data_IF_141156750375
#
_entry.id   IF_141156750375
#
_cell.length_a   1.000
_cell.length_b   1.000
_cell.length_c   1.000
_cell.angle_alpha   90.00
_cell.angle_beta   90.00
_cell.angle_gamma   90.00
#
_symmetry.space_group_name_H-M   'P 1'
#
loop_
_entity.id
_entity.type
_entity.pdbx_description
1 polymer ?
#
# COMPACT_ATOMS: atom_id res chain seq x y z
N UNK A 1 44.04 -3.90 -5.26
CA UNK A 1 43.19 -3.11 -5.57
C UNK A 1 43.32 -2.33 -4.23
N UNK A 2 43.48 -1.61 -3.88
CA UNK A 2 43.66 -0.51 -2.83
C UNK A 2 42.55 0.34 -3.10
N UNK A 3 41.71 0.14 -1.58
CA UNK A 3 40.70 1.00 -1.00
C UNK A 3 40.08 2.14 -1.50
N UNK A 4 39.01 2.11 -2.06
CA UNK A 4 38.33 3.37 -1.85
C UNK A 4 37.76 2.92 -0.88
N UNK A 5 37.45 4.15 -0.08
CA UNK A 5 37.06 4.14 1.78
C UNK A 5 35.67 4.25 1.68
N UNK A 6 35.29 3.77 3.07
CA UNK A 6 34.38 2.62 3.24
C UNK A 6 33.17 4.07 2.88
N UNK A 7 32.96 5.66 3.53
CA UNK A 7 32.52 6.17 2.73
C UNK A 7 32.50 6.81 0.98
N UNK A 8 33.57 6.76 0.65
CA UNK A 8 33.42 6.61 -1.09
C UNK A 8 32.87 5.45 -1.38
N UNK A 9 32.94 4.14 -0.78
CA UNK A 9 32.00 3.40 -1.20
C UNK A 9 30.61 3.20 -1.33
N UNK A 10 29.99 4.09 -0.10
CA UNK A 10 29.19 4.56 0.46
C UNK A 10 27.97 5.46 -0.68
N UNK A 11 28.64 6.30 -1.05
CA UNK A 11 28.61 7.78 -1.75
C UNK A 11 28.47 6.79 -2.86
N UNK A 12 29.34 6.35 -3.76
CA UNK A 12 29.03 5.70 -5.38
C UNK A 12 27.59 4.75 -4.95
N UNK A 13 27.68 3.92 -4.18
CA UNK A 13 26.44 2.76 -4.18
C UNK A 13 25.51 3.84 -3.67
N UNK A 14 25.15 4.53 -3.08
CA UNK A 14 23.87 5.45 -2.89
C UNK A 14 23.65 5.89 -4.10
N UNK A 15 24.38 6.02 -5.30
CA UNK A 15 23.72 6.69 -5.99
C UNK A 15 23.19 5.72 -7.30
N UNK A 16 23.46 4.35 -7.09
CA UNK A 16 23.08 3.30 -8.13
C UNK A 16 21.63 2.97 -7.86
N UNK A 17 20.65 2.58 -9.16
CA UNK A 17 19.87 1.94 -8.89
C UNK A 17 19.46 1.31 -8.27
N UNK A 18 18.61 0.81 -6.60
CA UNK A 18 18.47 -0.34 -6.11
C UNK A 18 18.86 -1.69 -6.71
N UNK A 19 18.70 -2.32 -7.98
CA UNK A 19 18.70 -4.07 -8.58
C UNK A 19 20.34 -3.56 -8.91
N UNK A 20 21.06 -2.88 -9.40
CA UNK A 20 22.68 -2.44 -9.80
C UNK A 20 23.16 -2.74 -8.28
N UNK A 21 22.70 -2.32 -7.49
CA UNK A 21 23.33 -2.78 -6.12
C UNK A 21 22.99 -3.60 -5.37
N UNK A 22 22.23 -4.82 -5.85
CA UNK A 22 22.32 -5.79 -5.57
C UNK A 22 24.02 -6.86 -6.04
N UNK A 23 24.13 -6.53 -7.78
CA UNK A 23 24.85 -6.97 -8.28
C UNK A 23 26.17 -6.57 -7.55
N UNK A 24 26.37 -5.29 -7.16
CA UNK A 24 27.52 -4.80 -6.61
C UNK A 24 27.95 -5.87 -5.34
N UNK A 25 26.72 -6.45 -4.20
CA UNK A 25 27.10 -7.39 -3.47
C UNK A 25 28.22 -8.50 -4.25
N UNK A 26 28.70 -9.29 -5.21
CA UNK A 26 29.45 -9.78 -6.03
C UNK A 26 30.39 -9.16 -6.37
N UNK A 27 30.90 -8.31 -6.16
CA UNK A 27 31.43 -7.37 -6.85
C UNK A 27 33.40 -7.36 -5.74
N UNK A 28 33.17 -7.40 -4.36
CA UNK A 28 34.18 -7.82 -3.45
C UNK A 28 33.40 -7.38 -1.91
N UNK A 29 34.60 -8.24 -1.24
CA UNK A 29 33.72 -8.11 0.27
C UNK A 29 33.32 -6.87 0.64
N UNK A 30 33.98 -5.83 0.53
CA UNK A 30 33.61 -4.05 1.34
C UNK A 30 32.10 -3.99 0.46
N UNK A 31 31.79 -3.71 -0.95
CA UNK A 31 30.39 -3.40 -1.32
C UNK A 31 29.47 -4.82 -0.49
N UNK A 32 29.93 -5.63 -0.81
CA UNK A 32 29.03 -6.81 0.19
C UNK A 32 28.34 -6.62 1.65
N UNK A 33 29.38 -6.07 2.49
CA UNK A 33 29.27 -5.79 3.81
C UNK A 33 28.36 -4.61 3.83
N UNK A 34 28.52 -3.37 3.06
CA UNK A 34 27.64 -2.32 2.92
C UNK A 34 26.53 -2.32 2.50
N UNK A 35 26.17 -3.08 1.15
CA UNK A 35 24.89 -3.42 0.77
C UNK A 35 24.25 -4.45 1.48
N UNK A 36 24.87 -4.78 2.18
CA UNK A 36 23.94 -5.64 3.49
C UNK A 36 23.77 -4.92 4.74
N UNK A 37 24.05 -3.93 4.69
CA UNK A 37 24.07 -2.64 6.09
C UNK A 37 22.97 -2.42 6.44
N UNK A 38 21.82 -2.92 7.40
CA UNK A 38 20.51 -2.28 7.42
C UNK A 38 20.53 -0.87 7.71
N UNK A 39 21.74 -0.01 8.36
CA UNK A 39 21.79 1.18 8.21
C UNK A 39 22.15 2.10 6.82
N UNK A 40 22.62 1.44 6.28
CA UNK A 40 22.61 1.78 4.87
C UNK A 40 21.27 1.41 3.79
N UNK A 41 20.92 0.65 4.11
CA UNK A 41 18.80 -0.01 3.57
C UNK A 41 18.33 1.21 4.16
N UNK A 42 18.28 1.78 5.31
CA UNK A 42 17.61 2.49 5.83
C UNK A 42 18.01 4.32 5.21
N UNK A 43 19.09 4.60 5.19
CA UNK A 43 19.31 5.84 4.58
C UNK A 43 19.74 6.00 2.38
N UNK A 44 19.18 4.80 2.38
CA UNK A 44 18.62 4.23 0.55
C UNK A 44 17.18 4.79 0.67
N UNK A 45 16.19 4.14 1.79
CA UNK A 45 14.82 4.56 1.92
C UNK A 45 14.87 6.22 2.00
N UNK A 46 15.39 6.64 2.90
CA UNK A 46 15.78 8.18 3.02
C UNK A 46 15.58 9.32 2.19
N UNK A 47 16.62 8.74 1.21
CA UNK A 47 17.16 9.44 0.27
C UNK A 47 16.13 9.16 -1.34
N UNK A 48 15.45 7.66 -1.35
CA UNK A 48 14.34 7.65 -2.33
C UNK A 48 13.16 7.93 -2.43
N UNK A 49 12.75 8.55 -1.08
CA UNK A 49 11.52 9.58 -0.67
C UNK A 49 11.79 10.35 -1.07
N UNK A 50 12.97 11.15 -0.72
CA UNK A 50 13.48 12.44 -0.90
C UNK A 50 13.57 12.65 -2.61
N UNK A 51 14.08 11.68 -3.20
CA UNK A 51 13.93 11.93 -4.82
C UNK A 51 13.14 11.93 -5.39
N UNK A 52 12.01 11.24 -5.25
CA UNK A 52 10.42 11.05 -6.23
C UNK A 52 11.06 9.92 -7.13
N UNK A 53 11.74 9.03 -6.77
CA UNK A 53 12.41 7.79 -7.71
C UNK A 53 11.60 6.56 -7.18
N UNK A 54 10.22 6.67 -7.76
CA UNK A 54 9.58 5.19 -7.14
C UNK A 54 9.08 4.23 -8.59
N UNK A 55 10.25 2.95 -8.29
CA UNK A 55 10.11 1.81 -9.08
C UNK A 55 8.29 1.38 -8.74
N UNK A 56 7.67 1.35 -10.19
CA UNK A 56 6.44 1.01 -9.92
C UNK A 56 6.39 -0.44 -10.45
N UNK A 57 5.87 -1.65 -9.22
CA UNK A 57 5.34 -2.66 -9.93
C UNK A 57 3.94 -2.81 -10.50
N UNK A 58 3.83 -2.90 -11.84
CA UNK A 58 2.76 -2.94 -13.13
C UNK A 58 2.11 -4.62 -12.88
N UNK A 59 1.18 -5.16 -12.42
CA UNK A 59 0.75 -6.39 -12.04
C UNK A 59 -0.48 -6.47 -13.10
N UNK A 60 -0.11 -7.38 -14.11
CA UNK A 60 -1.28 -7.74 -15.17
C UNK A 60 -1.75 -8.88 -14.63
N UNK A 61 -3.15 -9.01 -14.23
CA UNK A 61 -3.76 -10.00 -13.97
C UNK A 61 -3.91 -11.03 -14.98
N UNK A 62 -4.10 -10.65 -16.23
CA UNK A 62 -4.47 -11.40 -17.00
C UNK A 62 -3.56 -12.91 -17.38
N UNK A 63 -2.43 -12.53 -17.20
CA UNK A 63 -1.62 -13.41 -17.26
C UNK A 63 -0.43 -13.63 -15.92
N UNK A 64 -1.32 -13.16 -14.89
CA UNK A 64 -0.44 -13.05 -13.93
C UNK A 64 0.98 -12.35 -13.74
N UNK A 65 1.48 -11.60 -15.11
CA UNK A 65 2.69 -11.03 -14.93
C UNK A 65 3.03 -9.73 -14.12
N UNK A 66 4.39 -9.70 -13.37
CA UNK A 66 4.41 -8.44 -12.95
C UNK A 66 5.65 -8.18 -13.18
N UNK A 67 6.11 -6.62 -13.56
CA UNK A 67 6.74 -5.96 -14.11
C UNK A 67 7.01 -4.71 -13.48
N UNK A 68 8.72 -4.07 -13.75
CA UNK A 68 8.95 -3.01 -13.42
C UNK A 68 9.20 -2.02 -14.31
N UNK A 69 8.40 -1.12 -13.88
CA UNK A 69 8.36 0.59 -14.57
C UNK A 69 8.96 1.08 -14.11
N UNK A 70 10.31 1.94 -14.91
CA UNK A 70 11.03 2.80 -14.31
C UNK A 70 10.64 4.54 -14.84
N UNK A 71 10.33 5.33 -14.44
CA UNK A 71 10.02 6.67 -14.35
C UNK A 71 11.22 7.36 -15.68
N UNK A 72 11.24 6.67 -16.51
CA UNK A 72 12.42 7.72 -18.03
C UNK A 72 11.85 9.11 -17.67
N UNK A 73 13.02 10.03 -16.91
CA UNK A 73 13.08 11.12 -17.13
C UNK A 73 13.55 11.81 -18.58
N UNK A 74 13.98 10.42 -19.61
CA UNK A 74 14.21 11.45 -20.49
C UNK A 74 13.14 11.03 -21.88
N UNK A 75 12.26 12.00 -21.60
CA UNK A 75 11.77 12.53 -22.89
C UNK A 75 10.33 13.72 -22.02
N UNK A 76 11.06 15.07 -21.86
CA UNK A 76 10.07 15.83 -21.27
C UNK A 76 9.38 16.76 -22.58
N UNK A 77 9.53 16.01 -23.49
CA UNK A 77 8.91 15.99 -25.07
C UNK A 77 7.62 16.14 -25.48
N UNK A 78 6.74 17.37 -24.89
CA UNK A 78 5.00 17.63 -25.28
C UNK A 78 4.43 16.86 -25.43
N UNK A 79 4.43 15.64 -25.90
CA UNK A 79 3.14 15.18 -26.51
C UNK A 79 3.24 13.51 -26.24
N UNK A 80 4.25 12.83 -26.02
CA UNK A 80 3.36 11.27 -24.86
C UNK A 80 5.01 11.20 -23.74
N UNK A 81 4.75 11.26 -22.21
CA UNK A 81 5.43 10.59 -21.41
C UNK A 81 4.81 9.19 -21.95
N UNK A 82 6.79 8.63 -22.09
CA UNK A 82 6.51 6.83 -22.10
C UNK A 82 6.70 6.15 -21.07
N UNK A 83 6.54 5.67 -20.08
CA UNK A 83 7.09 4.58 -19.25
C UNK A 83 7.41 2.87 -19.49
N UNK A 84 8.91 3.33 -19.38
CA UNK A 84 9.50 2.31 -20.31
C UNK A 84 9.38 1.58 -18.90
N UNK A 85 8.78 0.04 -19.44
CA UNK A 85 9.34 -1.07 -18.69
C UNK A 85 10.92 -1.85 -18.99
N UNK A 86 11.67 -2.13 -17.63
CA UNK A 86 12.55 -2.53 -17.72
C UNK A 86 12.23 -4.09 -17.04
N UNK A 87 12.67 -4.77 -17.76
CA UNK A 87 12.96 -6.17 -17.39
C UNK A 87 11.30 -6.90 -16.89
N UNK A 88 10.82 -7.91 -17.61
CA UNK A 88 9.90 -8.74 -17.22
C UNK A 88 10.18 -9.77 -16.34
N UNK A 89 9.70 -10.00 -15.31
CA UNK A 89 9.84 -11.21 -14.38
C UNK A 89 8.24 -11.50 -14.50
N UNK A 90 8.73 -12.92 -14.79
CA UNK A 90 7.37 -13.69 -14.73
C UNK A 90 7.71 -13.67 -13.01
N UNK A 91 6.76 -13.79 -12.20
CA UNK A 91 6.33 -14.47 -10.88
C UNK A 91 6.20 -15.77 -11.12
N UNK A 92 7.86 -16.41 -11.48
CA UNK A 92 7.94 -18.05 -11.72
C UNK A 92 7.88 -18.65 -10.41
N UNK A 93 6.77 -18.69 -9.34
CA UNK A 93 6.44 -19.76 -8.25
C UNK A 93 6.21 -20.94 -9.15
N UNK A 94 7.34 -21.63 -9.85
CA UNK A 94 7.20 -22.99 -10.75
C UNK A 94 5.94 -23.94 -10.84
N UNK A 95 5.44 -23.62 -9.51
CA UNK A 95 4.52 -25.08 -8.57
C UNK A 95 3.75 -24.35 -8.59
N UNK A 96 3.10 -23.29 -8.63
CA UNK A 96 1.40 -22.96 -8.27
C UNK A 96 1.33 -21.52 -9.55
N UNK A 97 0.76 -22.00 -10.37
CA UNK A 97 0.04 -20.96 -11.21
C UNK A 97 -1.32 -20.33 -9.88
N UNK A 98 -1.08 -19.50 -9.48
CA UNK A 98 -2.72 -18.76 -9.06
C UNK A 98 -3.36 -18.44 -9.81
N UNK A 99 -3.94 -18.62 -10.33
CA UNK A 99 -5.32 -18.41 -11.26
C UNK A 99 -5.50 -17.18 -11.01
N UNK A 100 -5.69 -16.67 -10.12
CA UNK A 100 -6.29 -15.92 -8.75
C UNK A 100 -5.36 -15.21 -7.66
N UNK A 101 -4.25 -14.57 -8.14
CA UNK A 101 -2.94 -13.43 -7.63
C UNK A 101 -3.78 -13.06 -7.10
N UNK A 102 -3.14 -12.13 -5.26
CA UNK A 102 -3.89 -10.67 -5.19
C UNK A 102 -2.70 -10.04 -4.24
N UNK A 103 -2.58 -8.58 -4.85
CA UNK A 103 -1.39 -8.09 -3.51
C UNK A 103 -2.41 -7.11 -2.63
N UNK A 104 -1.79 -7.74 -0.95
CA UNK A 104 -2.33 -7.15 0.07
C UNK A 104 -1.73 -5.77 0.16
N UNK A 105 -0.41 -5.53 0.06
CA UNK A 105 -0.19 -4.27 -0.12
C UNK A 105 1.85 -4.00 -0.35
N UNK A 106 2.06 -3.42 0.00
CA UNK A 106 3.45 -3.28 -0.40
C UNK A 106 3.92 -2.12 1.22
N UNK A 107 4.82 -2.55 1.65
CA UNK A 107 5.36 -1.73 2.87
C UNK A 107 7.20 -2.12 2.73
N UNK A 108 7.89 -1.11 2.81
CA UNK A 108 9.62 -1.12 3.13
C UNK A 108 10.14 -2.11 1.87
N UNK A 109 9.41 -2.12 0.42
CA UNK A 109 10.39 -2.64 -0.25
C UNK A 109 9.52 -4.23 -0.75
N UNK A 110 8.91 -4.66 0.08
CA UNK A 110 8.39 -5.65 0.89
C UNK A 110 6.99 -5.90 0.15
N UNK A 111 6.34 -6.93 -0.78
CA UNK A 111 5.20 -6.69 -1.33
C UNK A 111 4.67 -8.46 -0.23
N UNK A 112 3.05 -7.81 0.19
CA UNK A 112 2.43 -9.26 0.77
C UNK A 112 1.57 -9.60 -0.70
N UNK A 113 1.59 -11.00 -1.12
CA UNK A 113 0.81 -11.37 -1.87
C UNK A 113 -0.14 -12.78 -1.44
N UNK A 114 -1.34 -12.99 -2.04
CA UNK A 114 -2.02 -13.90 -2.13
C UNK A 114 -2.79 -14.71 -2.95
N UNK A 115 -3.36 -15.89 -2.48
CA UNK A 115 -4.56 -15.87 -3.69
C UNK A 115 -6.25 -15.29 -3.13
N UNK A 116 -7.31 -15.32 -3.70
CA UNK A 116 -8.12 -14.44 -3.52
C UNK A 116 -9.21 -15.93 -2.18
N UNK A 117 -8.22 -16.53 -1.97
CA UNK A 117 -9.17 -17.77 -0.96
C UNK A 117 -8.30 -17.44 0.62
N UNK A 118 -7.03 -16.89 0.72
CA UNK A 118 -6.34 -16.65 1.34
C UNK A 118 -5.56 -17.81 2.14
N UNK A 119 -5.32 -19.22 1.56
CA UNK A 119 -4.86 -20.15 1.58
C UNK A 119 -3.62 -20.26 1.62
N UNK A 120 -2.74 -19.69 0.41
CA UNK A 120 -1.19 -19.19 0.40
C UNK A 120 -1.34 -17.56 0.18
N UNK A 121 -0.83 -17.22 1.46
CA UNK A 121 -0.02 -15.70 1.64
C UNK A 121 1.43 -15.98 1.54
N UNK A 122 2.12 -14.91 0.98
CA UNK A 122 3.87 -15.37 0.90
C UNK A 122 3.94 -13.66 0.82
N UNK A 123 5.07 -13.19 1.74
CA UNK A 123 5.88 -12.24 1.78
C UNK A 123 6.90 -12.65 0.49
N UNK A 124 7.21 -11.27 -0.33
CA UNK A 124 8.23 -11.37 -1.05
C UNK A 124 9.03 -9.95 -1.74
N UNK A 125 10.23 -9.77 -1.90
CA UNK A 125 11.02 -9.50 -2.28
C UNK A 125 11.55 -8.56 -3.67
N UNK A 126 10.79 -8.42 -4.30
CA UNK A 126 11.23 -7.86 -6.13
C UNK A 126 12.24 -7.83 -6.51
N UNK A 127 13.13 -7.08 -5.51
CA UNK A 127 14.53 -6.40 -6.06
C UNK A 127 15.49 -8.22 -5.84
N UNK A 128 15.26 -8.43 -4.66
CA UNK A 128 16.18 -10.05 -4.54
C UNK A 128 15.71 -11.48 -4.94
N UNK A 129 14.29 -11.07 -5.28
CA UNK A 129 13.29 -12.84 -5.88
C UNK A 129 13.21 -13.36 -4.21
N UNK A 130 13.43 -13.34 -3.30
CA UNK A 130 13.67 -13.79 -1.93
C UNK A 130 12.11 -13.60 -1.66
N UNK A 131 11.39 -14.85 -1.31
CA UNK A 131 10.20 -15.10 -0.44
C UNK A 131 10.23 -15.91 0.72
N UNK A 132 8.78 -15.47 1.24
CA UNK A 132 8.38 -16.44 2.60
C UNK A 132 7.00 -16.86 2.07
N UNK A 133 6.80 -18.17 2.12
CA UNK A 133 5.44 -18.75 2.37
C UNK A 133 4.89 -18.97 4.20
N UNK A 134 3.79 -18.04 3.84
CA UNK A 134 3.29 -17.94 5.74
C UNK A 134 2.61 -19.48 5.55
N UNK A 135 2.44 -19.99 7.15
CA UNK A 135 1.58 -21.06 7.46
C UNK A 135 0.39 -20.64 7.15
N UNK A 136 -0.80 -21.48 7.18
CA UNK A 136 -2.18 -21.18 6.73
C UNK A 136 -2.66 -20.53 8.55
N UNK A 137 -3.56 -19.50 8.00
CA UNK A 137 -3.92 -18.82 9.17
C UNK A 137 -5.18 -19.80 10.08
N UNK A 138 -5.18 -19.19 11.16
CA UNK A 138 -5.77 -20.36 11.66
C UNK A 138 -7.56 -20.21 11.25
N UNK A 139 -8.45 -21.23 10.44
CA UNK A 139 -9.24 -20.86 10.24
C UNK A 139 -10.77 -21.35 11.65
N UNK A 140 -11.68 -20.80 11.18
CA UNK A 140 -12.80 -20.81 12.16
C UNK A 140 -13.24 -22.23 12.26
N UNK A 141 -14.17 -22.43 13.41
CA UNK A 141 -14.35 -24.03 13.78
C UNK A 141 -14.98 -24.87 12.95
N UNK A 142 -15.51 -25.97 13.12
CA UNK A 142 -15.79 -26.62 11.97
C UNK A 142 -17.41 -26.46 11.90
N UNK A 143 -17.84 -26.53 10.77
CA UNK A 143 -18.98 -25.42 10.60
C UNK A 143 -19.83 -24.40 10.55
N UNK A 144 -18.73 -23.64 11.02
CA UNK A 144 -18.50 -22.27 10.79
C UNK A 144 -18.36 -21.84 9.48
N UNK A 145 -18.85 -20.61 8.58
CA UNK A 145 -19.38 -20.16 7.51
C UNK A 145 -18.15 -19.05 7.33
N UNK A 146 -17.10 -18.84 6.76
CA UNK A 146 -16.71 -17.15 6.76
C UNK A 146 -17.33 -16.96 5.73
N UNK A 147 -17.52 -15.09 6.30
CA UNK A 147 -18.09 -14.49 5.46
C UNK A 147 -17.51 -13.68 4.80
N UNK A 148 -16.42 -13.45 5.29
CA UNK A 148 -15.30 -12.43 4.43
C UNK A 148 -14.04 -12.25 5.44
N UNK A 149 -13.02 -11.66 4.46
CA UNK A 149 -12.06 -11.85 5.46
C UNK A 149 -11.29 -10.50 4.39
N UNK A 150 -10.98 -9.41 5.17
CA UNK A 150 -10.33 -8.17 5.17
C UNK A 150 -9.01 -8.51 5.30
N UNK A 151 -8.20 -7.88 4.73
CA UNK A 151 -6.38 -8.32 4.68
C UNK A 151 -5.41 -6.34 4.86
N UNK A 152 -4.44 -6.47 5.64
CA UNK A 152 -3.20 -5.18 5.53
C UNK A 152 -2.20 -6.27 5.98
N UNK A 153 -1.50 -5.29 5.10
CA UNK A 153 0.24 -5.57 5.06
C UNK A 153 0.94 -4.04 5.45
N UNK A 154 1.63 -4.00 7.01
CA UNK A 154 2.41 -3.09 7.46
C UNK A 154 3.57 -3.05 8.49
N UNK A 155 4.00 -2.61 8.93
CA UNK A 155 5.36 -2.38 9.74
C UNK A 155 5.60 -1.71 11.20
N UNK A 156 5.24 -2.44 11.99
CA UNK A 156 5.23 -1.70 13.92
C UNK A 156 6.36 -1.43 14.48
N UNK A 157 7.13 -0.38 13.33
CA UNK A 157 8.36 -0.20 14.01
C UNK A 157 9.78 -1.01 13.72
N UNK A 158 9.61 -2.58 13.93
CA UNK A 158 10.47 -3.86 14.25
C UNK A 158 10.16 -4.91 13.17
N UNK A 159 8.94 -5.02 12.97
CA UNK A 159 8.48 -6.58 12.14
C UNK A 159 7.86 -6.06 10.93
N UNK A 160 7.53 -6.83 9.52
CA UNK A 160 6.78 -6.14 9.10
C UNK A 160 5.48 -7.57 9.54
N UNK A 161 4.01 -6.63 9.42
CA UNK A 161 3.21 -7.43 9.87
C UNK A 161 1.99 -7.48 8.71
N UNK A 162 1.64 -8.87 8.85
CA UNK A 162 0.30 -9.31 7.82
C UNK A 162 -0.74 -9.42 8.77
N UNK A 163 -2.04 -8.31 8.31
CA UNK A 163 -3.12 -8.61 9.60
C UNK A 163 -4.71 -9.28 8.76
N UNK A 164 -5.41 -10.04 9.20
CA UNK A 164 -6.05 -10.57 8.90
C UNK A 164 -7.83 -10.69 9.48
N UNK A 165 -8.73 -9.86 9.17
CA UNK A 165 -9.94 -9.64 9.82
C UNK A 165 -10.89 -10.61 9.50
N UNK A 166 -11.17 -11.43 10.11
CA UNK A 166 -12.07 -12.79 10.14
C UNK A 166 -13.63 -12.47 10.29
N UNK A 167 -14.32 -12.26 9.42
CA UNK A 167 -15.96 -12.48 9.90
C UNK A 167 -16.25 -13.93 9.61
N UNK A 168 -17.28 -14.34 10.62
CA UNK A 168 -17.83 -15.35 10.47
C UNK A 168 -19.18 -16.03 10.95
N UNK A 169 -19.82 -16.48 10.38
CA UNK A 169 -21.60 -17.53 11.43
C UNK A 169 -21.01 -18.39 11.92
N UNK A 170 -21.17 -18.26 13.12
CA UNK A 170 -21.61 -19.28 14.13
C UNK A 170 -22.88 -19.75 14.18
N UNK A 171 -23.48 -21.34 14.61
CA UNK A 171 -24.46 -21.62 14.81
C UNK A 171 -24.86 -21.43 16.30
N UNK A 172 -25.85 -20.42 16.44
CA UNK A 172 -26.40 -20.50 17.81
C UNK A 172 -27.35 -21.42 18.64
N UNK A 173 -27.53 -20.81 19.69
CA UNK A 173 -28.73 -21.74 20.54
C UNK A 173 -30.34 -21.71 19.66
N UNK A 174 -30.90 -22.83 18.93
CA UNK A 174 -32.04 -22.49 18.84
C UNK A 174 -31.90 -22.68 17.16
N UNK A 175 -31.01 -22.61 16.02
CA UNK A 175 -30.27 -22.32 14.71
C UNK A 175 -30.33 -20.96 14.75
N UNK A 176 -30.22 -19.84 15.60
CA UNK A 176 -29.96 -18.46 15.00
C UNK A 176 -28.65 -18.41 14.64
N UNK A 177 -28.35 -17.29 13.90
CA UNK A 177 -26.91 -17.20 13.54
C UNK A 177 -26.40 -16.31 13.96
N UNK A 178 -25.37 -16.28 14.46
CA UNK A 178 -24.29 -15.26 14.77
C UNK A 178 -23.32 -14.58 14.37
N UNK A 179 -23.42 -13.67 13.61
CA UNK A 179 -21.88 -13.06 13.59
C UNK A 179 -20.57 -12.35 14.29
N UNK A 180 -19.46 -13.78 14.25
CA UNK A 180 -18.52 -13.29 15.14
C UNK A 180 -17.43 -12.75 14.31
N UNK A 181 -16.01 -11.92 14.65
CA UNK A 181 -14.93 -10.92 14.60
C UNK A 181 -13.88 -12.09 14.98
N UNK A 182 -12.81 -11.32 14.31
CA UNK A 182 -11.43 -12.35 15.19
C UNK A 182 -10.60 -11.29 14.21
N UNK A 183 -9.34 -10.90 14.98
CA UNK A 183 -8.27 -10.73 14.28
C UNK A 183 -6.92 -11.36 14.19
N UNK A 184 -6.28 -11.60 13.04
CA UNK A 184 -5.43 -12.42 13.24
C UNK A 184 -4.11 -11.78 13.17
N UNK A 185 -3.11 -11.94 13.60
CA UNK A 185 -1.96 -11.45 13.40
C UNK A 185 -0.85 -11.90 13.03
N UNK A 186 0.41 -12.17 11.79
CA UNK A 186 1.42 -13.12 11.42
C UNK A 186 2.59 -11.65 11.48
N UNK A 187 3.52 -12.34 12.47
CA UNK A 187 5.07 -11.84 12.23
C UNK A 187 6.47 -12.71 11.88
N UNK A 188 6.93 -12.35 10.70
CA UNK A 188 7.88 -13.27 10.59
C UNK A 188 8.74 -13.60 11.64
N UNK A 189 9.28 -13.01 12.23
CA UNK A 189 10.07 -13.68 13.14
C UNK A 189 9.10 -14.72 14.37
N UNK A 190 8.14 -14.72 15.03
CA UNK A 190 7.38 -15.85 15.31
C UNK A 190 7.19 -16.97 14.49
N UNK A 191 6.92 -16.63 13.53
CA UNK A 191 6.66 -17.38 12.38
C UNK A 191 4.85 -18.36 12.29
N UNK A 192 4.13 -17.17 13.14
CA UNK A 192 2.84 -17.74 13.66
C UNK A 192 1.90 -16.73 13.69
N UNK A 193 0.66 -17.53 13.59
CA UNK A 193 -0.46 -16.43 13.49
C UNK A 193 -1.17 -15.96 15.09
N UNK A 194 -1.27 -15.07 15.39
CA UNK A 194 -1.60 -14.58 16.58
C UNK A 194 -2.68 -14.06 16.61
N UNK A 195 -3.62 -14.82 17.29
CA UNK A 195 -5.13 -14.16 17.45
C UNK A 195 -6.16 -13.33 18.53
N UNK A 196 -6.35 -12.22 17.87
CA UNK A 196 -7.59 -11.99 19.21
C UNK A 196 -9.03 -11.73 18.70
N UNK A 197 -9.75 -11.92 19.67
CA UNK A 197 -11.45 -12.47 19.30
C UNK A 197 -12.20 -11.31 19.75
N UNK A 198 -13.39 -10.63 19.30
CA UNK A 198 -13.91 -9.95 19.60
C UNK A 198 -13.26 -8.26 19.52
N UNK A 199 -12.49 -8.14 18.75
CA UNK A 199 -11.64 -7.14 19.30
C UNK A 199 -11.80 -5.65 18.13
N UNK A 200 -12.25 -6.92 16.85
CA UNK A 200 -12.56 -6.12 15.80
C UNK A 200 -13.88 -5.50 15.32
N UNK A 201 -13.51 -4.15 15.26
CA UNK A 201 -14.92 -3.50 15.05
C UNK A 201 -16.04 -3.57 14.20
N UNK A 202 -17.04 -3.81 14.68
CA UNK A 202 -18.21 -4.58 13.67
C UNK A 202 -18.73 -4.33 12.58
N UNK A 203 -18.31 -2.15 12.01
CA UNK A 203 -18.68 -1.98 11.64
C UNK A 203 -17.80 -2.23 9.71
N UNK A 204 -16.60 -2.54 10.10
CA UNK A 204 -15.49 -3.46 8.70
C UNK A 204 -16.41 -4.66 8.03
N UNK A 205 -17.41 -5.13 8.76
CA UNK A 205 -17.73 -6.15 7.97
C UNK A 205 -18.83 -5.70 6.63
N UNK A 206 -18.95 -4.04 7.09
CA UNK A 206 -19.50 -3.55 6.07
C UNK A 206 -18.14 -2.83 4.69
N UNK A 207 -17.26 -3.07 5.13
CA UNK A 207 -15.97 -2.43 3.96
C UNK A 207 -16.11 -3.22 2.93
N UNK A 208 -15.43 -2.70 1.83
CA UNK A 208 -15.15 -3.04 0.50
C UNK A 208 -14.47 -4.41 0.98
N UNK A 209 -14.32 -6.22 0.70
CA UNK A 209 -13.65 -6.94 0.30
C UNK A 209 -12.69 -7.10 -0.44
N UNK A 210 -12.90 -6.83 -1.87
CA UNK A 210 -12.00 -6.39 -2.69
C UNK A 210 -10.77 -4.72 -2.34
N UNK A 211 -11.06 -4.33 -1.51
CA UNK A 211 -10.78 -2.92 -0.91
C UNK A 211 -9.52 -3.39 -0.13
N UNK A 212 -7.92 -3.88 -0.21
CA UNK A 212 -6.75 -3.98 0.16
C UNK A 212 -6.74 -2.90 0.85
N UNK A 213 -6.35 -2.72 2.20
CA UNK A 213 -6.12 -1.87 3.54
C UNK A 213 -4.85 -0.68 2.62
N UNK A 214 -4.81 0.58 3.43
CA UNK A 214 -3.81 1.44 3.32
C UNK A 214 -2.33 1.60 4.12
N UNK A 215 -1.52 1.49 4.16
CA UNK A 215 -0.60 1.71 5.37
C UNK A 215 -0.13 2.83 5.26
N UNK A 216 -0.06 4.03 6.76
CA UNK A 216 0.63 4.92 6.68
C UNK A 216 0.40 5.14 8.26
N UNK A 217 1.54 5.92 9.01
CA UNK A 217 1.98 6.27 9.73
C UNK A 217 2.05 5.35 11.01
N UNK A 218 2.41 4.23 10.93
CA UNK A 218 1.97 2.69 11.79
C UNK A 218 1.10 1.50 11.89
N UNK A 219 0.24 2.68 11.13
CA UNK A 219 -1.69 2.31 11.41
C UNK A 219 -2.01 1.87 9.68
N UNK A 220 -2.63 0.63 9.69
CA UNK A 220 -3.54 0.05 8.76
C UNK A 220 -5.06 0.76 9.00
N UNK A 221 -5.42 1.32 7.68
CA UNK A 221 -6.75 2.26 7.28
C UNK A 221 -7.73 1.60 6.42
N UNK A 222 -8.69 0.93 6.64
CA UNK A 222 -9.68 0.34 5.73
C UNK A 222 -10.93 1.30 5.83
N UNK A 223 -11.82 1.55 4.38
CA UNK A 223 -12.94 2.14 4.36
C UNK A 223 -14.09 1.31 4.13
N UNK A 224 -14.89 2.13 5.07
CA UNK A 224 -16.06 1.19 5.85
C UNK A 224 -17.44 2.11 5.68
N UNK A 225 -18.47 1.55 5.90
CA UNK A 225 -19.86 2.29 6.76
C UNK A 225 -20.47 1.99 8.08
N UNK A 226 -20.69 2.97 8.60
CA UNK A 226 -21.08 2.76 10.20
C UNK A 226 -22.43 2.14 10.08
N UNK A 227 -23.06 1.35 11.02
CA UNK A 227 -23.80 0.32 11.34
C UNK A 227 -25.69 0.69 10.51
N UNK A 228 -25.82 -0.05 10.31
CA UNK A 228 -26.73 0.18 9.60
C UNK A 228 -28.52 1.13 10.92
N UNK A 229 -28.18 2.27 10.53
CA UNK A 229 -29.58 2.71 12.08
C UNK A 229 -30.68 3.08 11.31
N UNK A 230 -30.92 3.33 10.08
CA UNK A 230 -31.85 2.90 9.15
C UNK A 230 -32.11 3.05 7.54
N UNK A 231 -33.02 2.60 7.16
CA UNK A 231 -33.66 2.97 5.61
C UNK A 231 -32.67 4.03 4.91
N UNK A 232 -32.56 5.06 5.09
CA UNK A 232 -31.62 6.36 4.58
C UNK A 232 -29.84 6.06 4.23
N UNK A 233 -29.47 5.05 4.48
CA UNK A 233 -28.19 5.06 3.91
C UNK A 233 -27.27 5.09 5.22
N UNK A 234 -25.93 4.92 5.13
CA UNK A 234 -25.25 5.12 6.13
C UNK A 234 -23.89 6.00 6.20
N UNK A 235 -23.48 6.17 7.23
CA UNK A 235 -22.11 7.44 6.96
C UNK A 235 -21.06 6.85 6.50
N UNK A 236 -20.08 6.84 5.43
CA UNK A 236 -18.89 6.29 5.00
C UNK A 236 -17.49 6.75 6.19
N UNK A 237 -16.67 5.99 6.84
CA UNK A 237 -15.94 6.02 7.54
C UNK A 237 -14.83 5.44 7.21
N UNK A 238 -13.40 6.09 8.27
CA UNK A 238 -12.37 5.16 7.70
C UNK A 238 -12.10 4.48 9.10
N UNK A 239 -11.90 2.85 9.09
CA UNK A 239 -11.58 2.80 10.41
C UNK A 239 -9.90 2.34 10.11
N UNK A 240 -9.18 2.47 11.54
CA UNK A 240 -7.80 2.49 10.94
C UNK A 240 -7.24 1.42 12.29
N UNK A 241 -6.01 0.52 12.27
CA UNK A 241 -5.68 0.14 13.42
C UNK A 241 -4.26 0.22 13.60
N UNK A 242 -3.31 0.90 14.80
CA UNK A 242 -2.11 0.85 14.54
C UNK A 242 -1.63 -0.54 14.76
N UNK A 243 -0.71 -0.77 13.93
CA UNK A 243 -0.22 -1.85 14.26
C UNK A 243 0.98 -2.12 15.75
N UNK A 244 1.23 -1.08 16.43
CA UNK A 244 2.46 -1.66 17.19
C UNK A 244 1.49 -1.83 19.17
N UNK A 245 0.02 -1.00 18.94
CA UNK A 245 -0.61 -0.68 20.03
C UNK A 245 -1.18 -1.47 19.66
N UNK A 246 -1.89 -2.38 18.73
CA UNK A 246 -3.10 -2.95 17.98
C UNK A 246 -4.29 -3.04 18.76
N UNK A 247 -4.68 -1.31 19.02
CA UNK A 247 -5.84 -0.44 18.97
C UNK A 247 -6.53 0.00 17.81
N UNK A 248 -7.55 0.09 17.84
CA UNK A 248 -8.24 0.70 16.86
C UNK A 248 -8.53 2.13 16.71
N UNK A 249 -8.44 2.77 15.29
CA UNK A 249 -9.29 4.03 15.55
C UNK A 249 -10.40 4.21 14.53
N UNK A 250 -11.28 5.41 14.61
CA UNK A 250 -12.23 5.98 13.66
C UNK A 250 -11.93 7.30 13.40
N UNK A 251 -12.06 7.49 11.78
CA UNK A 251 -11.96 9.08 11.37
C UNK A 251 -12.82 8.97 10.26
N UNK A 252 -13.80 10.73 10.46
CA UNK A 252 -14.78 10.80 9.70
C UNK A 252 -13.86 10.74 8.27
N UNK A 253 -14.93 10.82 7.53
CA UNK A 253 -14.81 11.24 5.56
C UNK A 253 -15.16 12.59 5.51
N UNK A 254 -14.34 13.22 4.26
CA UNK A 254 -15.16 14.71 3.78
C UNK A 254 -16.22 14.16 2.85
N UNK A 255 -16.62 13.11 3.25
CA UNK A 255 -18.03 12.64 2.44
C UNK A 255 -19.09 12.82 3.19
N UNK A 256 -19.99 13.88 3.31
CA UNK A 256 -21.34 14.01 4.48
C UNK A 256 -22.54 13.68 3.35
N UNK A 257 -22.48 12.69 2.00
CA UNK A 257 -23.32 11.98 1.71
C UNK A 257 -23.89 10.73 2.03
N UNK A 258 -24.76 10.19 2.60
CA UNK A 258 -24.99 8.33 2.71
C UNK A 258 -24.60 8.22 1.74
N UNK A 259 -23.96 6.51 2.18
CA UNK A 259 -23.61 5.95 1.32
C UNK A 259 -24.85 4.62 1.26
N UNK A 260 -25.27 4.18 -0.22
CA UNK A 260 -26.05 2.97 -0.07
C UNK A 260 -25.42 1.90 -0.12
N UNK A 261 -25.23 0.91 0.64
CA UNK A 261 -25.19 -1.02 0.46
C UNK A 261 -23.51 -1.11 -0.37
N UNK A 262 -22.95 -1.77 -0.69
CA UNK A 262 -21.70 -2.56 -0.72
C UNK A 262 -21.30 -2.42 -2.12
N UNK A 263 -22.80 -2.14 -3.00
CA UNK A 263 -21.95 -1.23 -4.45
C UNK A 263 -21.16 -0.22 -4.64
N UNK A 264 -21.72 0.63 -3.67
CA UNK A 264 -21.23 2.31 -3.99
C UNK A 264 -19.91 2.49 -3.46
N UNK A 265 -19.36 1.35 -2.49
CA UNK A 265 -18.32 1.94 -1.48
C UNK A 265 -17.15 1.77 -2.66
N UNK A 266 -17.15 0.80 -3.73
CA UNK A 266 -16.25 0.24 -4.48
C UNK A 266 -15.31 1.59 -5.30
N UNK A 267 -16.62 2.60 -5.20
CA UNK A 267 -16.15 3.91 -5.71
C UNK A 267 -15.55 4.93 -5.00
N UNK A 268 -14.43 4.44 -3.76
CA UNK A 268 -13.99 5.39 -3.03
C UNK A 268 -12.58 4.47 -2.29
N UNK A 269 -11.95 5.08 -2.88
CA UNK A 269 -10.34 4.52 -2.52
C UNK A 269 -9.58 5.07 -1.75
N UNK A 270 -9.17 4.34 -0.88
CA UNK A 270 -7.68 5.36 0.37
C UNK A 270 -6.25 4.96 -0.68
N UNK A 271 -5.58 5.62 -0.24
CA UNK A 271 -3.96 5.61 -0.98
C UNK A 271 -3.14 6.39 0.01
N UNK A 272 -1.98 6.50 -0.33
CA UNK A 272 -1.46 7.60 0.05
C UNK A 272 -0.33 8.71 -1.09
N UNK A 273 -1.06 9.66 -0.56
CA UNK A 273 -0.37 11.15 -1.17
C UNK A 273 0.10 12.25 -0.40
N UNK A 274 1.38 12.54 -1.42
CA UNK A 274 1.91 13.91 -0.21
C UNK A 274 2.46 13.29 1.25
N UNK A 275 2.73 11.86 1.07
CA UNK A 275 2.81 11.39 2.74
C UNK A 275 1.96 11.67 3.81
N UNK A 276 0.41 12.02 3.16
CA UNK A 276 -0.52 11.96 3.65
C UNK A 276 -1.95 10.70 3.56
N UNK A 277 -2.67 10.56 4.37
CA UNK A 277 -3.79 9.29 4.06
C UNK A 277 -4.33 10.06 2.94
N UNK A 278 -5.08 9.41 1.77
CA UNK A 278 -5.55 10.16 0.29
C UNK A 278 -6.86 9.67 0.52
N UNK A 279 -7.96 9.88 0.05
CA UNK A 279 -9.29 9.80 -0.26
C UNK A 279 -9.87 10.10 -1.57
N UNK A 280 -10.02 8.95 -2.51
CA UNK A 280 -10.39 9.11 -3.87
C UNK A 280 -12.20 9.20 -3.52
N UNK A 281 -13.11 9.55 -4.50
CA UNK A 281 -14.27 9.66 -4.50
C UNK A 281 -14.73 9.66 -5.93
N UNK A 282 -15.06 8.59 -6.40
CA UNK A 282 -15.49 8.96 -8.44
C UNK A 282 -17.09 8.20 -7.72
N UNK A 283 -17.89 8.81 -6.75
CA UNK A 283 -19.44 8.22 -6.83
C UNK A 283 -20.10 8.77 -8.14
N UNK A 284 -19.92 10.10 -8.39
CA UNK A 284 -20.72 10.76 -8.85
C UNK A 284 -20.18 10.19 -10.62
N UNK A 285 -19.86 9.23 -11.36
CA UNK A 285 -18.98 8.96 -12.53
C UNK A 285 -18.27 10.43 -13.17
N UNK A 286 -19.27 11.35 -13.00
CA UNK A 286 -18.22 13.11 -13.86
C UNK A 286 -17.13 13.25 -13.17
N UNK A 287 -17.10 13.39 -11.66
CA UNK A 287 -15.87 13.83 -11.14
C UNK A 287 -14.97 12.63 -10.56
N UNK A 288 -13.83 12.87 -10.40
CA UNK A 288 -12.97 11.76 -9.77
C UNK A 288 -12.25 13.18 -8.52
N UNK A 289 -12.58 13.16 -7.14
CA UNK A 289 -12.21 14.15 -6.03
C UNK A 289 -11.38 13.25 -5.30
N UNK A 290 -9.68 13.81 -5.23
CA UNK A 290 -9.14 13.18 -4.61
C UNK A 290 -9.04 14.15 -2.87
N UNK A 291 -9.05 13.63 -1.95
CA UNK A 291 -8.89 14.11 -1.03
C UNK A 291 -7.58 13.96 -0.24
N UNK A 292 -6.95 14.93 0.86
CA UNK A 292 -5.66 14.58 1.90
C UNK A 292 -6.21 14.57 2.57
N UNK A 293 -5.88 13.53 4.12
CA UNK A 293 -6.17 14.05 5.21
C UNK A 293 -4.34 14.75 6.34
N UNK A 294 -4.75 16.27 6.14
CA UNK A 294 -3.43 16.88 6.63
C UNK A 294 -3.77 16.50 8.45
N UNK A 295 -2.57 16.82 9.00
CA UNK A 295 -2.07 16.84 9.95
C UNK A 295 -1.50 17.92 10.51
N UNK A 296 -2.46 19.53 10.84
CA UNK A 296 -1.84 20.45 11.33
C UNK A 296 -1.77 21.10 12.79
N UNK A 297 -0.72 21.06 13.19
CA UNK A 297 -0.65 21.17 15.01
C UNK A 297 -1.69 20.38 15.32
N UNK A 298 -1.69 18.68 15.00
CA UNK A 298 -2.29 17.96 16.05
C UNK A 298 -4.03 17.74 15.72
N UNK A 299 -4.01 18.88 14.65
CA UNK A 299 -5.96 18.79 14.58
C UNK A 299 -5.57 18.22 12.79
N UNK A 300 -6.11 17.13 12.76
CA UNK A 300 -6.51 16.22 11.36
C UNK A 300 -7.63 17.06 11.00
N UNK A 301 -7.78 17.17 9.60
CA UNK A 301 -8.32 18.07 8.87
C UNK A 301 -8.47 17.73 7.27
N UNK A 302 -9.23 17.51 6.67
CA UNK A 302 -9.42 16.95 5.26
C UNK A 302 -9.41 18.11 4.12
N UNK A 303 -8.39 18.02 3.16
CA UNK A 303 -8.50 19.19 2.50
C UNK A 303 -8.64 18.42 0.88
N UNK A 304 -9.59 18.91 0.10
CA UNK A 304 -9.46 18.21 -1.26
C UNK A 304 -8.14 18.74 -1.80
N UNK A 305 -7.68 17.84 -2.62
CA UNK A 305 -6.23 17.89 -3.34
C UNK A 305 -6.80 18.69 -4.71
N UNK A 306 -7.44 18.19 -5.48
CA UNK A 306 -7.99 18.44 -6.88
C UNK A 306 -9.04 17.71 -7.46
N UNK A 307 -9.96 17.90 -8.31
CA UNK A 307 -10.87 17.10 -8.89
C UNK A 307 -11.03 16.82 -10.35
N UNK A 308 -10.82 15.25 -11.10
CA UNK A 308 -10.71 15.38 -12.40
C UNK A 308 -12.16 15.35 -12.96
N UNK A 309 -12.47 16.14 -14.10
CA UNK A 309 -13.45 15.40 -15.04
C UNK A 309 -13.00 14.36 -15.71
N UNK A 310 -14.05 13.74 -15.22
CA UNK A 310 -13.81 12.03 -16.58
C UNK A 310 -13.82 12.16 -17.60
N UNK A 311 -14.22 13.32 -18.47
CA UNK A 311 -14.58 13.27 -19.53
C UNK A 311 -12.84 13.75 -20.35
N UNK A 312 -12.49 14.05 -19.74
CA UNK A 312 -11.07 14.60 -20.40
C UNK A 312 -9.43 13.45 -19.93
N UNK A 313 -10.27 12.55 -19.13
CA UNK A 313 -9.70 11.05 -19.01
C UNK A 313 -9.93 9.99 -20.33
N UNK A 314 -9.74 10.83 -21.66
CA UNK A 314 -10.21 9.90 -23.27
C UNK A 314 -10.55 8.71 -22.94
N UNK A 315 -12.15 8.35 -22.61
CA UNK A 315 -12.27 6.51 -22.20
C UNK A 315 -12.16 6.17 -23.86
N UNK A 316 -11.51 4.94 -23.71
CA UNK A 316 -12.17 3.61 -24.73
C UNK A 316 -13.76 3.98 -25.11
N UNK A 317 -14.22 4.30 -26.14
CA UNK A 317 -15.98 4.39 -25.98
C UNK A 317 -17.03 3.38 -25.91
N UNK A 318 -16.58 2.17 -25.21
CA UNK A 318 -17.27 1.32 -25.00
C UNK A 318 -17.32 -0.18 -23.83
N UNK A 319 -17.09 0.78 -22.81
CA UNK A 319 -17.28 0.49 -21.34
C UNK A 319 -18.46 1.25 -20.57
N UNK A 320 -19.47 0.43 -19.96
CA UNK A 320 -20.25 0.98 -19.17
C UNK A 320 -19.77 0.51 -18.03
N UNK A 321 -18.47 0.61 -17.20
CA UNK A 321 -18.19 0.37 -16.09
C UNK A 321 -17.71 1.38 -15.30
N UNK A 322 -17.76 1.31 -13.87
CA UNK A 322 -17.09 2.75 -13.31
C UNK A 322 -16.05 2.73 -12.96
N UNK A 323 -15.81 4.20 -13.89
CA UNK A 323 -14.06 4.94 -13.51
C UNK A 323 -13.72 4.31 -11.99
N UNK A 324 -12.71 3.23 -12.04
CA UNK A 324 -11.72 3.50 -10.78
C UNK A 324 -10.59 3.77 -11.22
N UNK A 325 -10.39 5.04 -10.34
CA UNK A 325 -9.19 5.60 -10.16
C UNK A 325 -8.16 5.81 -8.94
N UNK A 326 -7.18 5.37 -9.03
CA UNK A 326 -6.09 5.41 -8.04
C UNK A 326 -4.63 6.19 -8.25
N UNK A 327 -4.81 6.87 -7.33
CA UNK A 327 -3.86 8.20 -7.49
C UNK A 327 -2.51 6.75 -6.79
N UNK A 328 -1.42 7.29 -7.82
CA UNK A 328 -0.48 6.33 -6.58
C UNK A 328 0.66 7.50 -6.51
N UNK A 329 0.59 9.31 -7.34
CA UNK A 329 2.04 9.58 -6.82
C UNK A 329 1.40 11.10 -7.56
N UNK A 330 2.03 11.98 -6.45
CA UNK A 330 2.03 13.57 -7.07
C UNK A 330 3.15 13.68 -7.34
N UNK A 331 3.36 14.17 -8.59
CA UNK A 331 5.13 14.85 -8.58
C UNK A 331 5.06 16.84 -8.49
N UNK A 332 6.01 17.24 -8.08
CA UNK A 332 6.02 18.39 -7.52
C UNK A 332 5.87 19.28 -9.13
N UNK A 333 5.35 19.07 -10.46
CA UNK A 333 4.81 19.99 -10.87
C UNK A 333 3.40 19.85 -11.10
N UNK A 334 2.68 19.27 -10.28
CA UNK A 334 1.23 18.93 -10.13
C UNK A 334 1.00 17.62 -11.24
N UNK A 335 2.10 16.87 -11.44
CA UNK A 335 1.30 15.79 -12.33
C UNK A 335 1.28 14.52 -11.37
N UNK A 336 0.17 14.38 -11.56
CA UNK A 336 -0.24 12.93 -10.62
C UNK A 336 -0.56 11.65 -11.78
N UNK A 337 0.28 10.42 -11.06
CA UNK A 337 0.26 8.93 -12.00
C UNK A 337 -1.09 8.62 -11.21
N UNK A 338 -1.89 8.36 -11.98
CA UNK A 338 -3.04 7.84 -11.63
C UNK A 338 -2.87 5.85 -11.98
N UNK A 339 -3.79 5.18 -11.47
CA UNK A 339 -4.20 3.49 -12.31
C UNK A 339 -5.82 3.62 -12.61
N UNK A 340 -6.26 3.34 -13.71
CA UNK A 340 -7.38 3.58 -13.87
C UNK A 340 -7.37 2.07 -14.39
N UNK A 341 -8.89 1.63 -14.70
CA UNK A 341 -9.23 0.48 -15.17
C UNK A 341 -8.23 -0.01 -15.99
N UNK A 342 -7.72 0.37 -16.75
CA UNK A 342 -7.51 0.01 -18.54
C UNK A 342 -6.46 0.43 -18.76
N UNK A 343 -5.13 0.87 -17.70
CA UNK A 343 -4.28 1.72 -17.60
C UNK A 343 -3.73 2.50 -16.46
N UNK A 344 -2.36 3.10 -16.90
CA UNK A 344 -1.91 3.89 -15.98
C UNK A 344 -2.26 5.08 -16.77
N UNK A 345 -2.47 6.71 -16.32
CA UNK A 345 -3.07 7.70 -16.54
C UNK A 345 -1.77 8.56 -16.00
N UNK A 346 -1.53 9.35 -17.00
CA UNK A 346 -0.87 10.89 -16.35
C UNK A 346 -1.76 12.23 -16.53
N UNK A 347 -2.18 12.60 -15.41
CA UNK A 347 -3.14 13.71 -15.33
C UNK A 347 -2.10 15.19 -14.97
N UNK A 348 -2.29 15.83 -15.61
CA UNK A 348 -1.79 17.16 -15.06
C UNK A 348 -3.23 17.95 -14.53
N UNK A 349 -2.98 18.42 -12.94
CA UNK A 349 -3.97 18.89 -12.38
C UNK A 349 -4.14 20.28 -12.86
N UNK A 350 -3.29 21.21 -13.29
CA UNK A 350 -3.03 22.52 -13.52
C UNK A 350 -3.70 22.77 -15.28
N UNK A 351 -3.23 21.99 -15.87
CA UNK A 351 -3.97 21.79 -17.31
C UNK A 351 -5.34 20.81 -17.67
N UNK A 352 -6.05 20.82 -17.02
CA UNK A 352 -6.83 20.02 -16.42
C UNK A 352 -7.34 18.28 -17.50
N UNK A 353 -5.65 17.72 -18.02
CA UNK A 353 -5.31 16.80 -18.85
C UNK A 353 -4.97 15.59 -18.76
N UNK A 354 -5.60 14.23 -18.94
CA UNK A 354 -5.30 13.20 -18.92
C UNK A 354 -4.35 12.71 -20.12
N UNK A 355 -3.51 11.47 -19.81
CA UNK A 355 -3.18 10.85 -21.14
C UNK A 355 -2.49 9.32 -20.63
N UNK A 356 -2.87 8.54 -21.29
CA UNK A 356 -2.87 6.91 -21.32
C UNK A 356 -1.36 7.13 -21.46
N UNK A 357 -0.77 6.70 -20.50
CA UNK A 357 0.66 6.13 -20.58
C UNK A 357 1.10 4.72 -21.87
N UNK A 358 1.50 4.59 -22.20
CA UNK A 358 2.47 3.57 -23.50
C UNK A 358 3.37 2.96 -22.24
N UNK A 359 3.06 1.81 -21.87
CA UNK A 359 3.96 0.70 -21.64
C UNK A 359 4.73 0.26 -22.14
N UNK A 360 6.19 0.44 -22.45
CA UNK A 360 6.65 -0.92 -23.43
C UNK A 360 7.34 -2.29 -22.84
N UNK A 361 6.67 -2.76 -23.93
CA UNK A 361 6.60 -4.16 -23.64
C UNK A 361 6.13 -5.15 -24.35
N UNK A 362 4.48 -4.31 -24.40
CA UNK A 362 3.26 -4.66 -24.96
C UNK A 362 2.51 -3.64 -25.73
N UNK A 363 2.98 -4.18 -27.18
CA UNK A 363 2.27 -3.72 -28.36
C UNK A 363 0.73 -4.45 -28.03
N UNK A 364 -0.33 -3.67 -28.55
CA UNK A 364 -1.49 -4.18 -28.83
C UNK A 364 -2.33 -4.81 -28.16
N UNK A 365 -2.60 -4.88 -26.83
CA UNK A 365 -3.59 -6.03 -26.21
C UNK A 365 -3.95 -4.64 -25.36
N UNK A 366 -5.10 -4.74 -25.35
CA UNK A 366 -6.33 -4.52 -24.20
C UNK A 366 -5.93 -4.74 -22.73
N UNK A 367 -5.11 -4.36 -22.07
CA UNK A 367 -5.12 -4.89 -20.36
C UNK A 367 -5.76 -4.41 -19.61
N UNK A 368 -7.38 -5.85 -19.34
CA UNK A 368 -8.20 -5.96 -18.77
C UNK A 368 -8.31 -5.11 -17.30
N UNK A 369 -7.31 -5.38 -16.66
CA UNK A 369 -7.29 -4.80 -15.46
C UNK A 369 -5.64 -4.67 -14.68
N UNK A 370 -5.25 -3.59 -14.44
CA UNK A 370 -3.94 -3.36 -14.18
C UNK A 370 -4.26 -2.83 -12.56
N UNK A 371 -3.04 -3.27 -11.47
CA UNK A 371 -2.85 -2.92 -10.20
C UNK A 371 -1.05 -2.32 -10.55
N UNK A 372 -0.88 -1.03 -10.35
CA UNK A 372 0.11 -0.74 -10.20
C UNK A 372 0.69 0.09 -8.65
N UNK A 373 1.59 0.09 -8.40
CA UNK A 373 2.06 -0.15 -6.70
C UNK A 373 3.29 0.30 -6.69
N UNK A 374 3.39 1.61 -5.76
CA UNK A 374 4.56 1.89 -6.05
C UNK A 374 5.47 1.40 -4.91
N UNK A 375 6.82 0.98 -5.56
CA UNK A 375 7.75 0.03 -4.44
C UNK A 375 8.89 1.44 -4.31
N UNK A 376 9.07 1.01 -3.14
CA UNK A 376 10.57 1.63 -2.44
C UNK A 376 11.41 1.02 -2.05
N UNK A 377 12.03 0.16 -2.96
CA UNK A 377 13.32 -1.00 -3.65
C UNK A 377 13.88 -1.24 -2.06
N UNK A 378 13.93 -2.64 -1.80
CA UNK A 378 14.58 -2.64 -0.30
C UNK A 378 15.71 -4.05 -0.87
N UNK A 379 16.76 -3.56 -0.36
CA UNK A 379 18.23 -4.70 0.25
C UNK A 379 17.70 -5.31 1.33
N UNK A 380 16.66 -5.29 2.25
CA UNK A 380 16.57 -5.92 3.11
C UNK A 380 15.73 -7.50 2.99
N UNK A 381 16.78 -9.10 2.86
CA UNK A 381 16.38 -10.02 3.00
C UNK A 381 15.14 -10.47 4.09
N UNK A 382 14.22 -10.99 3.30
CA UNK A 382 12.99 -12.04 4.07
C UNK A 382 13.33 -12.46 4.95
N UNK A 383 14.61 -13.40 5.39
CA UNK A 383 15.06 -15.02 6.02
C UNK A 383 15.80 -14.39 6.64
N UNK A 384 16.45 -13.36 6.89
CA UNK A 384 17.08 -13.04 7.97
C UNK A 384 16.66 -11.79 9.02
N UNK A 385 15.78 -12.06 9.85
CA UNK A 385 15.09 -10.84 10.79
C UNK A 385 16.37 -9.86 10.89
N UNK A 386 16.56 -8.68 9.79
CA UNK A 386 17.49 -7.70 10.44
C UNK A 386 16.71 -7.26 11.60
N UNK A 387 17.32 -7.01 12.72
CA UNK A 387 17.10 -6.32 13.83
C UNK A 387 17.43 -5.09 13.50
N UNK A 388 16.55 -4.45 13.34
CA UNK A 388 16.91 -2.56 13.12
C UNK A 388 17.22 -1.64 14.78
N UNK A 389 18.57 -1.88 14.85
CA UNK A 389 18.36 -1.59 16.33
C UNK A 389 17.91 -0.34 16.72
N UNK A 390 16.85 -0.59 17.21
CA UNK A 390 16.29 1.15 18.25
C UNK A 390 17.38 2.00 18.36
N UNK A 391 17.86 2.76 18.11
CA UNK A 391 19.06 3.89 18.37
C UNK A 391 18.94 4.86 17.89
N UNK A 392 17.51 5.54 18.02
CA UNK A 392 16.98 7.04 18.12
C UNK A 392 15.46 6.85 19.04
N UNK A 393 15.29 6.99 20.03
CA UNK A 393 14.40 7.38 20.83
C UNK A 393 14.10 8.52 20.77
N UNK A 394 12.89 9.43 20.33
CA UNK A 394 12.38 10.69 20.30
C UNK A 394 11.96 10.56 21.23
N UNK A 395 12.97 11.45 22.29
CA UNK A 395 12.72 12.01 23.56
C UNK A 395 11.40 12.87 23.58
N UNK A 396 10.37 12.86 24.34
CA UNK A 396 9.66 13.98 23.98
C UNK A 396 10.23 15.07 25.16
N UNK A 397 9.26 16.15 24.64
CA UNK A 397 9.99 17.87 25.41
C UNK A 397 9.74 17.55 26.95
N UNK A 398 11.21 17.01 27.67
CA UNK A 398 10.50 17.42 29.03
C UNK A 398 10.34 18.48 29.72
N UNK A 399 9.69 18.97 30.54
CA UNK A 399 8.99 20.46 31.10
C UNK A 399 10.43 21.11 31.78
N UNK A 400 11.01 21.51 31.56
CA UNK A 400 11.90 22.50 32.51
C UNK A 400 11.14 23.32 33.28
N UNK A 401 10.75 22.81 34.83
CA UNK A 401 10.51 23.40 35.96
C UNK A 401 12.26 23.35 36.63
N UNK A 402 12.12 24.84 37.05
CA UNK A 402 13.36 25.22 38.18
C UNK A 402 14.04 26.57 37.59
N UNK A 403 13.44 27.91 38.30
CA UNK A 403 13.32 28.22 39.90
C UNK A 403 13.25 29.38 40.23
N UNK A 404 12.81 29.68 40.80
CA UNK A 404 12.68 30.76 41.82
C UNK A 404 13.85 31.47 42.26
N UNK A 405 14.13 33.24 41.39
CA UNK A 405 15.02 33.93 41.95
C UNK A 405 14.32 35.27 42.03
N UNK A 406 13.31 35.64 43.15
CA UNK A 406 13.13 36.96 43.83
C UNK A 406 14.45 38.00 43.71
N UNK A 407 14.58 38.79 43.16
CA UNK A 407 15.10 40.56 44.32
C UNK A 407 14.64 41.40 43.55
N UNK A 408 14.17 42.50 43.99
CA UNK A 408 13.74 43.76 43.82
C UNK A 408 12.89 44.20 42.57
#
# INVERSE_FOLDING_TARGET
>A
MDRISRDNAVDILSRLPIRDLLRCRGVCKSWCTIASDPTFSTTLKLKFRKTSTTDLIIWDKFDNTMFFAEDSKSDYDRRNRVIRVSNKFYFSCKEDLWDDLNVLGSCNGILCLSNFSFKRIRLYNPISEEYLLLPNFVTPGRGNKVLKILSGFGFDDVFHKVVLLLFYEIQGRCKSKIVMNEMQVYTPDSNVWQRSIGSVPNMLINAYELASSVFIDGSLHWITTADKSSESGSRLLIVSLHLGREDFGVTETPISVLVELEFTLKHYVLGVLQECLSLVNSSTGRFVDVWILKNDEGKQDWSKLFSIWTAELVLPAHLNEPVIVRPIKLQNNGVVLLVHNHGLVVYNAEANKGQFLIVDGRKDKKMYSYKAIPLLGSLISIKSPCRMDSGEKYLPAENGHRGKRTCY
#
